data_IF_612076485497
#
_entry.id   IF_612076485497
#
_cell.length_a   1.000
_cell.length_b   1.000
_cell.length_c   1.000
_cell.angle_alpha   90.00
_cell.angle_beta   90.00
_cell.angle_gamma   90.00
#
_symmetry.space_group_name_H-M   'P 1'
#
loop_
_entity.id
_entity.type
_entity.pdbx_description
1 polymer ?
#
# COMPACT_ATOMS: atom_id res chain seq x y z
N UNK A 1 31.99 -3.94 -3.55
CA UNK A 1 31.18 -3.88 -4.65
C UNK A 1 29.95 -4.31 -5.00
N UNK A 2 29.54 -5.20 -4.11
CA UNK A 2 27.78 -5.02 -4.36
C UNK A 2 26.75 -4.56 -3.25
N UNK A 3 27.38 -3.41 -2.49
CA UNK A 3 26.77 -2.73 -1.87
C UNK A 3 25.97 -1.80 -2.82
N UNK A 4 26.80 -1.00 -3.91
CA UNK A 4 26.73 0.07 -4.91
C UNK A 4 25.60 -0.66 -6.02
N UNK A 5 25.58 -2.10 -6.24
CA UNK A 5 24.80 -3.02 -7.11
C UNK A 5 23.41 -2.64 -6.92
N UNK A 6 23.46 -3.42 -5.32
CA UNK A 6 22.04 -2.97 -4.92
C UNK A 6 21.81 -1.91 -4.45
N UNK A 7 21.85 -1.08 -4.17
CA UNK A 7 21.03 0.17 -4.11
C UNK A 7 20.87 0.84 -5.97
N UNK A 8 21.81 0.72 -6.53
CA UNK A 8 21.17 0.46 -7.82
C UNK A 8 20.21 -0.24 -8.59
N UNK A 9 20.03 -1.16 -8.18
CA UNK A 9 18.83 -1.92 -8.21
C UNK A 9 17.25 -1.83 -7.52
N UNK A 10 17.23 -1.00 -5.95
CA UNK A 10 16.37 -0.45 -5.37
C UNK A 10 16.16 1.02 -5.76
N UNK A 11 17.15 1.82 -6.79
CA UNK A 11 16.89 3.10 -7.43
C UNK A 11 16.31 2.49 -8.44
N UNK A 12 16.56 1.85 -9.10
CA UNK A 12 15.78 1.18 -10.60
C UNK A 12 14.50 0.55 -9.97
N UNK A 13 14.48 -0.37 -9.64
CA UNK A 13 13.01 -0.80 -8.68
C UNK A 13 12.19 0.51 -8.82
N UNK A 14 12.27 1.35 -7.72
CA UNK A 14 11.38 2.35 -7.01
C UNK A 14 11.20 2.72 -8.53
N UNK A 15 11.72 3.78 -9.41
CA UNK A 15 11.64 4.13 -10.32
C UNK A 15 10.79 3.57 -11.35
N UNK A 16 10.57 2.50 -11.89
CA UNK A 16 10.32 1.52 -12.43
C UNK A 16 8.50 1.38 -11.87
N UNK A 17 8.14 1.52 -10.70
CA UNK A 17 6.69 1.31 -10.18
C UNK A 17 6.04 2.98 -10.09
N UNK A 18 6.99 3.69 -10.14
CA UNK A 18 6.43 5.37 -10.17
C UNK A 18 6.52 5.73 -11.83
N UNK A 19 7.14 5.08 -13.08
CA UNK A 19 6.91 5.26 -14.22
C UNK A 19 5.77 4.10 -14.57
N UNK A 20 5.31 2.95 -13.71
CA UNK A 20 4.05 2.43 -14.35
C UNK A 20 3.03 2.95 -13.60
N UNK A 21 3.04 4.01 -12.74
CA UNK A 21 1.86 4.30 -11.83
C UNK A 21 1.57 3.66 -10.69
N UNK A 22 2.39 2.72 -9.92
CA UNK A 22 2.25 2.17 -8.70
C UNK A 22 2.23 2.54 -7.52
N UNK A 23 2.81 4.03 -8.00
CA UNK A 23 3.35 4.89 -6.71
C UNK A 23 3.33 6.64 -7.28
N UNK A 24 2.78 6.66 -6.32
CA UNK A 24 2.56 8.67 -6.42
C UNK A 24 3.11 9.36 -5.55
N UNK A 25 3.18 10.85 -5.43
CA UNK A 25 4.04 11.56 -5.35
C UNK A 25 3.80 11.64 -3.74
N UNK A 26 2.88 10.58 -3.35
CA UNK A 26 2.26 10.61 -1.66
C UNK A 26 3.05 9.75 -0.88
N UNK A 27 3.79 8.44 -1.95
CA UNK A 27 4.76 7.46 -1.57
C UNK A 27 6.18 8.51 -1.20
N UNK A 28 6.21 9.34 -1.46
CA UNK A 28 7.59 10.02 -1.84
C UNK A 28 7.45 11.12 -0.01
N UNK A 29 6.18 11.56 0.00
CA UNK A 29 6.19 11.89 0.92
C UNK A 29 6.07 11.08 2.76
N UNK A 30 5.45 10.16 2.16
CA UNK A 30 5.90 9.19 2.69
C UNK A 30 7.34 8.45 3.45
N UNK A 31 8.00 8.44 2.61
CA UNK A 31 9.89 8.48 2.16
C UNK A 31 10.33 9.34 3.31
N UNK A 32 9.76 10.61 3.11
CA UNK A 32 10.42 11.68 3.56
C UNK A 32 10.08 11.91 5.58
N UNK A 33 9.22 11.75 5.91
CA UNK A 33 9.03 10.96 6.80
C UNK A 33 10.00 9.94 8.16
N UNK A 34 10.53 9.63 6.71
CA UNK A 34 11.58 8.35 7.71
C UNK A 34 12.85 9.09 7.90
N UNK A 35 13.62 8.92 9.15
CA UNK A 35 14.64 9.53 9.98
C UNK A 35 15.10 8.53 10.49
N UNK A 36 16.30 9.15 11.17
CA UNK A 36 17.33 8.07 12.04
C UNK A 36 16.69 7.75 12.98
N UNK A 37 15.77 8.35 13.53
CA UNK A 37 14.85 8.29 14.70
C UNK A 37 14.17 6.97 14.76
N UNK A 38 13.71 7.11 13.35
CA UNK A 38 12.33 5.76 12.94
C UNK A 38 13.28 5.65 11.65
N UNK A 39 13.82 4.29 11.68
CA UNK A 39 14.53 3.93 10.23
C UNK A 39 13.82 3.27 9.34
N UNK A 40 12.99 2.37 9.98
CA UNK A 40 12.13 1.44 9.81
C UNK A 40 10.65 1.80 9.12
N UNK A 41 10.14 3.70 9.21
CA UNK A 41 8.91 4.17 9.02
C UNK A 41 8.17 3.61 7.75
N UNK A 42 8.90 3.71 6.72
CA UNK A 42 8.26 3.39 5.34
C UNK A 42 7.61 1.97 5.80
N UNK A 43 9.00 0.85 6.17
CA UNK A 43 8.33 -0.58 5.82
C UNK A 43 7.46 -0.94 7.01
N UNK A 44 7.31 0.10 8.40
CA UNK A 44 6.41 -0.41 9.15
C UNK A 44 4.90 0.06 8.32
N UNK A 45 4.69 1.34 7.83
CA UNK A 45 3.64 1.74 7.26
C UNK A 45 2.94 0.96 5.78
N UNK A 46 3.95 0.43 5.03
CA UNK A 46 3.54 -0.41 4.08
C UNK A 46 2.71 -1.76 4.70
N UNK A 47 3.60 -2.15 5.41
CA UNK A 47 3.50 -3.78 6.61
C UNK A 47 1.82 -3.23 6.70
N UNK A 48 1.52 -2.47 7.42
CA UNK A 48 -0.01 -2.28 7.98
C UNK A 48 -0.83 -2.14 6.55
N UNK A 49 -0.64 -1.26 5.69
CA UNK A 49 -1.29 -0.77 4.72
C UNK A 49 -1.39 -2.71 3.74
N UNK A 50 -0.55 -3.59 3.59
CA UNK A 50 -1.00 -4.58 3.40
C UNK A 50 -1.52 -5.67 3.92
N UNK A 51 -1.49 -6.12 5.46
CA UNK A 51 -2.65 -6.57 6.47
C UNK A 51 -3.94 -5.88 6.65
N UNK A 52 -4.05 -4.89 6.16
CA UNK A 52 -5.55 -4.36 6.53
C UNK A 52 -6.11 -4.33 4.88
N UNK A 53 -5.37 -3.73 3.76
CA UNK A 53 -5.67 -4.45 2.24
C UNK A 53 -6.16 -6.23 1.95
N UNK A 54 -5.42 -6.58 2.73
CA UNK A 54 -5.93 -8.03 2.68
C UNK A 54 -6.81 -8.48 3.49
N UNK A 55 -7.26 -8.04 4.62
CA UNK A 55 -8.84 -8.07 4.96
C UNK A 55 -10.01 -7.42 4.70
N UNK A 56 -9.35 -6.33 3.69
CA UNK A 56 -10.88 -5.60 3.00
C UNK A 56 -10.78 -6.46 2.12
N UNK A 57 -9.92 -6.71 1.26
CA UNK A 57 -10.76 -7.60 0.47
C UNK A 57 -11.30 -8.69 1.01
N UNK A 58 -10.63 -9.78 1.31
CA UNK A 58 -11.33 -10.65 1.86
C UNK A 58 -12.97 -10.49 2.79
N UNK A 59 -13.31 -9.24 3.00
CA UNK A 59 -14.49 -8.77 3.31
C UNK A 59 -15.54 -7.80 2.15
N UNK A 60 -14.69 -7.33 1.21
CA UNK A 60 -15.75 -7.09 -0.37
C UNK A 60 -15.94 -8.52 -0.65
N UNK A 61 -15.05 -9.71 -0.72
CA UNK A 61 -15.61 -11.32 -1.80
C UNK A 61 -16.57 -11.79 -0.98
N UNK A 62 -16.51 -11.80 0.49
CA UNK A 62 -17.10 -12.23 1.27
C UNK A 62 -18.93 -11.41 0.78
N UNK A 63 -19.00 -10.37 1.17
CA UNK A 63 -19.66 -9.27 0.98
C UNK A 63 -20.58 -9.58 -0.70
N UNK A 64 -19.97 -9.84 -1.15
CA UNK A 64 -20.16 -10.28 -2.66
C UNK A 64 -21.32 -11.11 -3.23
N UNK A 65 -20.25 -12.26 -3.02
CA UNK A 65 -20.95 -14.01 -2.09
C UNK A 65 -22.51 -13.50 -1.50
N UNK A 66 -22.24 -13.07 -0.89
CA UNK A 66 -23.49 -12.99 0.23
C UNK A 66 -25.11 -12.71 -0.52
N UNK A 67 -25.93 -13.70 0.17
CA UNK A 67 -27.42 -13.26 -0.52
C UNK A 67 -28.58 -13.05 0.24
N UNK A 68 -29.66 -11.89 0.37
CA UNK A 68 -29.55 -10.81 -1.18
C UNK A 68 -27.99 -10.07 -0.45
N UNK A 69 -27.46 -9.53 -1.49
CA UNK A 69 -26.17 -8.43 -1.63
C UNK A 69 -26.51 -7.48 -0.27
N UNK A 70 -25.70 -6.98 0.47
CA UNK A 70 -25.70 -5.96 1.26
C UNK A 70 -24.86 -4.99 0.59
N UNK A 71 -25.43 -3.97 -0.29
CA UNK A 71 -24.36 -2.84 -0.78
C UNK A 71 -24.35 -1.77 -0.04
N UNK A 72 -24.77 -1.47 0.92
CA UNK A 72 -24.56 -0.75 2.24
C UNK A 72 -23.16 -1.18 2.76
N UNK A 73 -22.99 -2.47 3.08
CA UNK A 73 -21.86 -2.67 3.68
C UNK A 73 -20.55 -3.10 2.66
N UNK A 74 -21.04 -3.31 1.22
CA UNK A 74 -20.09 -3.21 0.38
C UNK A 74 -19.26 -2.26 0.13
N UNK A 75 -20.23 -1.42 -0.01
CA UNK A 75 -19.68 0.40 -0.21
C UNK A 75 -18.76 0.94 0.62
N UNK A 76 -18.83 0.07 2.30
CA UNK A 76 -17.85 0.67 3.08
C UNK A 76 -16.84 -0.03 3.05
N UNK A 77 -16.78 -0.82 3.20
CA UNK A 77 -15.41 -1.93 2.72
C UNK A 77 -14.76 -1.64 1.47
N UNK A 78 -15.73 -1.09 0.10
CA UNK A 78 -14.63 -0.45 -0.41
C UNK A 78 -14.57 1.01 -0.12
N UNK A 79 -14.87 2.14 0.26
CA UNK A 79 -14.60 3.53 0.69
C UNK A 79 -13.19 3.58 2.00
N UNK A 80 -13.36 2.51 2.89
CA UNK A 80 -12.46 2.41 3.78
C UNK A 80 -10.72 1.44 2.68
N UNK A 81 -11.24 0.59 2.08
CA UNK A 81 -9.61 0.20 0.98
C UNK A 81 -9.29 1.00 -0.12
N UNK A 82 -10.20 1.68 -0.19
CA UNK A 82 -10.08 2.98 -1.37
C UNK A 82 -9.21 4.19 -0.38
N UNK A 83 -9.80 4.56 0.59
CA UNK A 83 -9.11 5.28 1.30
C UNK A 83 -7.67 4.96 2.50
N UNK A 84 -7.48 3.75 2.46
CA UNK A 84 -6.32 3.19 2.67
C UNK A 84 -5.01 3.07 1.92
N UNK A 85 -5.50 3.10 0.14
CA UNK A 85 -4.60 3.03 -1.02
C UNK A 85 -4.72 4.68 -0.92
N UNK A 86 -5.35 5.89 -0.54
CA UNK A 86 -5.19 7.19 -0.98
C UNK A 86 -3.97 8.11 -0.19
#
# INVERSE_FOLDING_TARGET
MDRNRLHNQVASMRRSLFDQGYLDDQFIQLEELQDDTNPNFVQEVVTLFYNDSARLIQNIEQALNSRPIDFCKLDDYMHQFKGSSS
#
